data_IF_105797953194
#
_entry.id   IF_105797953194
#
_cell.length_a   1.000
_cell.length_b   1.000
_cell.length_c   1.000
_cell.angle_alpha   90.00
_cell.angle_beta   90.00
_cell.angle_gamma   90.00
#
_symmetry.space_group_name_H-M   'P 1'
#
loop_
_entity.id
_entity.type
_entity.pdbx_description
1 polymer ?
#
# COMPACT_ATOMS: atom_id res chain seq x y z
N UNK A 1 -13.89 -10.83 11.52
CA UNK A 1 -14.30 -11.87 11.02
C UNK A 1 -14.20 -11.45 9.37
N UNK A 2 -13.10 -12.16 8.30
CA UNK A 2 -13.22 -11.63 6.99
C UNK A 2 -14.59 -12.64 6.01
N UNK A 3 -15.85 -11.52 5.52
CA UNK A 3 -16.78 -11.85 4.84
C UNK A 3 -17.27 -12.96 4.14
N UNK A 4 -15.77 -14.38 3.82
CA UNK A 4 -16.02 -15.36 3.53
C UNK A 4 -16.23 -16.00 4.56
N UNK A 5 -15.67 -16.05 5.41
CA UNK A 5 -15.68 -17.27 6.72
C UNK A 5 -16.96 -17.36 6.73
N UNK A 6 -17.38 -16.15 7.27
CA UNK A 6 -18.71 -15.83 7.81
C UNK A 6 -19.58 -17.04 6.63
N UNK A 7 -19.98 -16.24 6.07
CA UNK A 7 -20.90 -16.88 4.54
C UNK A 7 -20.62 -18.25 4.22
N UNK A 8 -19.27 -19.01 4.51
CA UNK A 8 -19.42 -20.71 4.02
C UNK A 8 -19.63 -21.17 6.01
N UNK A 9 -19.66 -20.54 6.83
CA UNK A 9 -20.21 -21.28 8.04
C UNK A 9 -21.93 -20.71 7.51
N UNK A 10 -22.12 -20.10 7.30
CA UNK A 10 -23.81 -20.19 7.29
C UNK A 10 -24.65 -20.87 6.53
N UNK A 11 -23.28 -21.03 5.02
CA UNK A 11 -24.12 -22.29 4.53
C UNK A 11 -23.49 -24.08 4.99
N UNK A 12 -22.78 -23.90 5.44
CA UNK A 12 -22.15 -25.19 6.28
C UNK A 12 -23.26 -25.78 7.41
N UNK A 13 -23.35 -24.51 7.94
CA UNK A 13 -25.09 -24.71 8.78
C UNK A 13 -26.21 -24.84 8.77
N UNK A 14 -26.40 -24.49 7.06
CA UNK A 14 -27.64 -24.47 6.71
C UNK A 14 -28.53 -23.38 6.95
N UNK A 15 -27.61 -22.19 7.57
CA UNK A 15 -28.23 -20.94 8.15
C UNK A 15 -29.02 -20.07 7.06
N UNK A 16 -29.76 -19.92 6.93
CA UNK A 16 -30.20 -18.28 6.41
C UNK A 16 -30.56 -17.11 7.04
N UNK A 17 -29.82 -15.98 6.73
CA UNK A 17 -29.79 -14.99 6.69
C UNK A 17 -30.73 -14.23 7.72
N UNK A 18 -32.36 -14.91 7.68
CA UNK A 18 -33.23 -14.74 8.75
C UNK A 18 -33.54 -15.53 10.34
N UNK A 19 -32.97 -16.23 10.29
CA UNK A 19 -32.12 -17.48 11.59
C UNK A 19 -31.31 -16.44 12.43
N UNK A 20 -30.18 -15.50 11.86
CA UNK A 20 -29.62 -14.73 12.02
C UNK A 20 -30.03 -12.94 12.70
N UNK A 21 -30.74 -12.88 11.89
CA UNK A 21 -31.38 -11.83 12.61
C UNK A 21 -32.67 -11.72 14.21
N UNK A 22 -33.42 -13.15 14.41
CA UNK A 22 -33.76 -13.68 15.38
C UNK A 22 -32.56 -14.26 16.31
N UNK A 23 -31.09 -14.35 16.31
CA UNK A 23 -30.29 -14.47 16.81
C UNK A 23 -30.00 -13.19 17.40
N UNK A 24 -30.20 -13.05 19.01
CA UNK A 24 -30.14 -12.09 20.14
C UNK A 24 -29.16 -12.67 20.92
N UNK A 25 -27.92 -11.99 20.91
CA UNK A 25 -27.00 -12.85 22.17
C UNK A 25 -27.64 -12.31 22.93
N UNK A 26 -28.12 -11.52 23.80
CA UNK A 26 -28.88 -11.67 25.18
C UNK A 26 -29.40 -13.23 26.08
N UNK A 27 -30.31 -13.90 25.03
CA UNK A 27 -30.59 -14.93 25.02
C UNK A 27 -29.64 -16.19 25.62
N UNK A 28 -28.84 -16.40 24.81
CA UNK A 28 -27.58 -17.30 25.15
C UNK A 28 -26.49 -16.87 26.17
N UNK A 29 -26.86 -15.55 26.50
CA UNK A 29 -25.94 -15.24 27.94
C UNK A 29 -26.51 -15.51 29.04
N UNK A 30 -28.20 -16.65 29.22
CA UNK A 30 -28.59 -17.08 30.24
C UNK A 30 -28.31 -18.80 30.66
N UNK A 31 -27.86 -18.98 29.34
CA UNK A 31 -27.09 -20.61 28.88
C UNK A 31 -25.71 -21.14 29.35
N UNK A 32 -24.95 -19.63 28.34
CA UNK A 32 -23.47 -19.48 28.70
C UNK A 32 -23.58 -18.02 29.22
N UNK A 33 -24.29 -17.86 31.07
CA UNK A 33 -23.77 -16.88 31.11
C UNK A 33 -22.05 -17.72 31.57
N UNK A 34 -21.37 -16.83 30.92
CA UNK A 34 -20.05 -16.49 31.79
C UNK A 34 -20.17 -15.39 32.79
N UNK A 35 -20.96 -15.91 34.07
CA UNK A 35 -21.29 -15.37 35.14
C UNK A 35 -19.40 -14.81 35.31
N UNK A 36 -19.12 -13.31 35.02
CA UNK A 36 -18.26 -13.13 36.12
C UNK A 36 -18.69 -13.30 37.60
N UNK A 37 -18.35 -14.39 38.15
CA UNK A 37 -18.75 -14.76 39.53
C UNK A 37 -18.70 -13.54 40.32
N UNK A 38 -19.78 -13.33 40.60
CA UNK A 38 -19.67 -12.35 41.38
C UNK A 38 -19.65 -13.77 43.20
N UNK A 39 -18.56 -13.57 43.40
CA UNK A 39 -18.02 -14.23 44.00
C UNK A 39 -16.35 -14.31 44.45
N UNK A 40 -15.87 -14.19 45.92
CA UNK A 40 -15.92 -13.58 47.05
C UNK A 40 -15.04 -12.74 46.89
N UNK A 41 -14.92 -11.71 48.10
CA UNK A 41 -14.18 -10.73 48.36
C UNK A 41 -12.54 -11.94 48.63
N UNK A 42 -11.74 -11.72 47.45
CA UNK A 42 -10.57 -11.91 47.58
C UNK A 42 -9.82 -10.87 48.89
N UNK A 43 -9.85 -11.07 50.00
CA UNK A 43 -8.44 -10.79 50.94
C UNK A 43 -7.21 -10.32 49.89
N UNK A 44 -7.29 -9.96 48.62
CA UNK A 44 -6.00 -9.47 48.60
C UNK A 44 -5.29 -8.55 49.00
N UNK A 45 -4.31 -8.98 49.95
CA UNK A 45 -3.21 -8.57 50.60
C UNK A 45 -3.04 -6.91 49.78
N UNK A 46 -3.40 -5.80 51.22
CA UNK A 46 -3.72 -4.69 50.53
C UNK A 46 -2.18 -4.49 49.53
N UNK A 47 -0.95 -4.78 50.31
CA UNK A 47 0.53 -4.71 50.24
C UNK A 47 0.19 -5.78 48.42
N UNK A 48 -0.08 -6.80 48.08
CA UNK A 48 0.23 -7.00 47.13
C UNK A 48 -1.16 -6.22 45.15
N UNK A 49 -1.88 -5.29 46.19
CA UNK A 49 -2.75 -4.80 45.43
C UNK A 49 -1.77 -3.52 44.77
N UNK A 50 -1.53 -2.74 46.03
CA UNK A 50 -0.32 -1.57 46.19
C UNK A 50 0.63 -2.10 45.34
N UNK A 51 1.45 -3.17 45.09
CA UNK A 51 2.13 -3.64 44.68
C UNK A 51 2.29 -3.29 43.32
N UNK A 52 1.37 -3.74 42.37
CA UNK A 52 0.74 -4.04 41.23
C UNK A 52 0.38 -2.36 40.50
N UNK A 53 -0.47 -1.64 41.12
CA UNK A 53 -0.62 -0.21 41.05
C UNK A 53 0.63 0.25 41.46
N UNK A 54 1.70 0.39 41.81
CA UNK A 54 2.86 0.87 41.60
C UNK A 54 3.77 0.11 40.86
N UNK A 55 3.66 -1.45 40.63
CA UNK A 55 4.18 -1.47 38.90
C UNK A 55 3.87 -1.29 38.06
N UNK A 56 2.17 -0.75 38.11
CA UNK A 56 1.81 0.14 36.91
C UNK A 56 2.38 0.94 36.28
N UNK A 57 2.39 1.93 37.24
CA UNK A 57 2.58 3.34 37.73
C UNK A 57 4.01 3.47 37.20
N UNK A 58 4.71 2.84 37.97
CA UNK A 58 6.34 3.24 37.92
C UNK A 58 6.66 2.67 36.25
N UNK A 59 5.92 2.06 35.46
CA UNK A 59 6.23 1.57 33.93
C UNK A 59 6.15 2.57 33.10
N UNK A 60 7.58 2.99 32.46
CA UNK A 60 7.65 3.52 31.41
C UNK A 60 7.08 3.26 30.10
N UNK A 61 6.00 2.36 29.85
CA UNK A 61 5.42 1.81 28.41
C UNK A 61 4.50 3.24 28.29
N UNK A 62 4.33 4.06 26.96
CA UNK A 62 3.56 4.83 27.15
C UNK A 62 1.91 4.57 27.00
N UNK A 63 1.78 3.10 26.04
CA UNK A 63 0.53 2.83 26.24
C UNK A 63 -0.11 2.19 27.84
N UNK A 64 -1.23 2.65 27.84
CA UNK A 64 -1.93 1.50 29.06
C UNK A 64 -2.10 0.45 29.04
N UNK A 65 -2.72 -0.05 27.99
CA UNK A 65 -3.14 -1.79 27.90
C UNK A 65 -1.38 -2.66 27.97
N UNK A 66 -0.16 -2.18 27.71
CA UNK A 66 0.93 -2.82 27.67
C UNK A 66 1.76 -2.42 28.95
N UNK A 67 1.00 -1.75 29.70
CA UNK A 67 1.72 -1.73 31.42
C UNK A 67 1.66 -2.96 31.75
N UNK A 68 2.57 -3.57 32.74
CA UNK A 68 2.44 -4.85 33.69
C UNK A 68 1.27 -4.61 34.63
N UNK A 69 0.75 -6.32 34.63
CA UNK A 69 -0.52 -6.14 35.77
C UNK A 69 -2.05 -5.03 35.23
N UNK A 70 -2.01 -4.76 33.56
CA UNK A 70 -2.84 -3.84 33.54
C UNK A 70 -3.97 -4.82 33.25
N UNK A 71 -4.19 -6.00 32.66
CA UNK A 71 -4.74 -7.20 32.62
C UNK A 71 -5.64 -7.55 33.92
N UNK A 72 -5.01 -7.81 35.19
CA UNK A 72 -5.34 -8.25 36.53
C UNK A 72 -6.07 -6.77 37.00
N UNK A 73 -5.31 -5.51 37.04
CA UNK A 73 -5.28 -4.44 37.41
C UNK A 73 -7.24 -4.08 36.90
N UNK A 74 -7.62 -4.44 35.58
CA UNK A 74 -8.74 -3.88 34.69
C UNK A 74 -10.11 -4.85 35.38
N UNK A 75 -9.92 -5.91 35.95
CA UNK A 75 -10.29 -7.42 36.07
C UNK A 75 -10.83 -6.93 37.66
N UNK A 76 -9.78 -6.63 38.51
CA UNK A 76 -9.82 -6.76 40.61
C UNK A 76 -9.73 -5.35 40.54
N UNK A 77 -9.61 -4.34 40.07
CA UNK A 77 -9.11 -2.94 40.45
C UNK A 77 -9.28 -1.81 39.15
N UNK A 78 -10.98 -2.04 38.46
CA UNK A 78 -10.81 -1.14 37.14
C UNK A 78 -11.00 0.30 37.78
N UNK A 79 -11.53 0.65 39.39
CA UNK A 79 -11.90 1.96 39.51
C UNK A 79 -10.56 2.58 39.43
N UNK A 80 -9.56 2.16 40.54
CA UNK A 80 -8.11 2.89 40.19
C UNK A 80 -7.50 3.04 39.12
N UNK A 81 -7.99 1.93 38.25
CA UNK A 81 -7.36 1.91 36.82
C UNK A 81 -7.97 3.13 36.41
N UNK A 82 -8.59 3.50 35.85
CA UNK A 82 -9.79 4.56 35.35
C UNK A 82 -9.84 5.71 35.61
N UNK A 83 -9.72 6.30 36.97
CA UNK A 83 -9.43 7.33 37.98
C UNK A 83 -7.55 7.68 37.28
N UNK A 84 -6.38 6.33 37.28
CA UNK A 84 -5.48 6.90 37.44
C UNK A 84 -5.02 7.10 36.01
N UNK A 85 -5.60 6.37 34.92
CA UNK A 85 -5.74 6.79 33.33
C UNK A 85 -6.19 8.24 33.16
N UNK A 86 -7.35 8.42 33.78
CA UNK A 86 -7.66 10.07 33.37
C UNK A 86 -7.14 11.18 33.78
N UNK A 87 -6.25 10.96 35.00
CA UNK A 87 -5.19 11.65 36.10
C UNK A 87 -4.03 11.66 35.01
N UNK A 88 -3.38 10.41 34.04
CA UNK A 88 -2.32 10.51 33.68
C UNK A 88 -2.65 10.06 32.06
N UNK A 89 -3.26 11.16 31.18
CA UNK A 89 -3.63 11.03 30.07
C UNK A 89 -2.40 10.50 28.86
N UNK A 90 -2.62 9.96 27.96
CA UNK A 90 -1.38 9.61 27.46
C UNK A 90 -1.52 10.50 25.87
N UNK A 91 -0.94 11.92 26.25
CA UNK A 91 -0.42 12.20 24.62
C UNK A 91 0.05 11.68 23.71
N UNK A 92 -0.69 11.00 22.81
CA UNK A 92 -0.64 10.77 21.70
C UNK A 92 0.30 11.87 20.64
N UNK A 93 1.93 11.96 20.77
CA UNK A 93 2.52 12.35 19.73
C UNK A 93 2.08 12.80 18.34
N UNK A 94 1.16 13.93 18.15
CA UNK A 94 0.64 14.40 17.10
C UNK A 94 1.18 14.22 16.13
N UNK A 95 0.95 13.17 14.93
CA UNK A 95 1.85 12.74 13.63
C UNK A 95 2.27 13.45 13.11
N UNK A 96 3.65 13.74 13.11
CA UNK A 96 4.40 14.57 12.20
C UNK A 96 3.75 15.11 11.20
N UNK A 97 3.92 16.20 11.08
CA UNK A 97 2.71 17.28 9.83
C UNK A 97 3.65 16.91 8.34
N UNK A 98 3.62 15.79 8.02
CA UNK A 98 3.97 15.95 6.48
C UNK A 98 3.61 17.20 5.83
N UNK A 99 4.83 17.66 4.96
CA UNK A 99 4.45 19.06 3.92
C UNK A 99 4.41 17.83 2.60
N UNK A 100 3.30 17.90 2.45
CA UNK A 100 2.88 17.04 1.09
C UNK A 100 3.34 18.14 -0.33
N UNK A 101 3.61 19.18 0.13
CA UNK A 101 3.79 20.15 -1.18
C UNK A 101 5.33 19.43 -1.96
N UNK A 102 6.05 20.08 -0.52
CA UNK A 102 7.39 19.85 -0.75
C UNK A 102 7.79 17.87 -1.03
N UNK A 103 7.03 17.43 -0.64
CA UNK A 103 6.97 16.34 -1.38
C UNK A 103 6.54 15.61 -2.69
N UNK A 104 5.58 16.57 -2.93
CA UNK A 104 5.02 16.40 -4.39
C UNK A 104 5.96 16.94 -5.47
N UNK A 105 6.51 18.08 -4.96
CA UNK A 105 8.12 18.55 -5.93
C UNK A 105 8.77 17.85 -5.77
N UNK A 106 9.19 17.03 -4.55
CA UNK A 106 10.32 16.23 -4.98
C UNK A 106 10.14 14.89 -6.26
N UNK A 107 8.80 14.36 -5.68
CA UNK A 107 8.31 13.30 -6.87
C UNK A 107 8.40 13.75 -8.10
N UNK A 108 7.82 14.63 -8.16
CA UNK A 108 7.89 15.30 -9.96
C UNK A 108 9.23 15.21 -10.46
N UNK A 109 10.46 16.07 -9.66
CA UNK A 109 11.56 15.50 -9.98
C UNK A 109 12.35 13.94 -10.21
N UNK A 110 11.99 13.56 -9.21
CA UNK A 110 12.43 11.75 -9.35
C UNK A 110 11.69 11.45 -10.39
N UNK A 111 10.40 11.80 -10.93
CA UNK A 111 9.54 11.02 -12.07
C UNK A 111 10.26 11.82 -13.40
N UNK A 112 11.10 12.92 -13.42
CA UNK A 112 11.16 13.00 -14.75
C UNK A 112 12.74 12.70 -14.85
N UNK A 113 13.73 12.25 -13.99
CA UNK A 113 15.28 11.93 -13.38
C UNK A 113 14.85 10.20 -13.89
N UNK A 114 13.66 9.50 -13.77
CA UNK A 114 13.13 8.27 -14.10
C UNK A 114 13.31 7.84 -15.06
N UNK A 115 12.31 9.23 -16.45
CA UNK A 115 12.12 8.93 -17.56
C UNK A 115 13.57 8.88 -17.96
N UNK A 116 14.32 9.99 -17.64
CA UNK A 116 15.98 9.91 -18.59
C UNK A 116 16.16 8.63 -18.19
N UNK A 117 16.47 8.45 -17.11
CA UNK A 117 16.88 6.79 -16.74
C UNK A 117 16.54 5.85 -17.98
N UNK A 118 15.42 5.79 -17.87
CA UNK A 118 14.76 5.04 -19.07
C UNK A 118 14.59 4.69 -20.47
N UNK A 119 14.96 6.00 -21.08
CA UNK A 119 15.40 6.46 -21.83
C UNK A 119 16.78 5.92 -22.72
N UNK A 120 17.96 6.28 -21.55
CA UNK A 120 19.27 5.91 -21.16
C UNK A 120 19.48 4.64 -21.42
N UNK A 121 18.93 3.90 -20.94
CA UNK A 121 19.03 2.53 -20.95
C UNK A 121 19.65 1.78 -21.99
N UNK A 122 20.99 1.27 -22.37
CA UNK A 122 21.70 0.73 -23.54
C UNK A 122 21.02 -0.76 -23.77
N UNK A 123 20.67 -0.73 -25.14
CA UNK A 123 20.26 -2.33 -26.00
C UNK A 123 18.52 -2.24 -26.23
N UNK A 124 17.69 -2.69 -26.00
CA UNK A 124 16.72 -3.23 -26.14
C UNK A 124 15.44 -2.15 -25.42
N UNK A 125 14.86 -1.26 -26.14
CA UNK A 125 13.91 0.09 -25.35
C UNK A 125 13.11 -0.30 -24.13
N UNK A 126 12.89 -0.35 -23.37
CA UNK A 126 11.53 -0.24 -22.20
C UNK A 126 11.03 1.00 -22.73
N UNK A 127 9.79 0.34 -22.38
CA UNK A 127 8.18 1.39 -22.58
C UNK A 127 8.64 2.39 -21.50
N UNK A 128 8.11 3.64 -21.49
CA UNK A 128 7.85 4.50 -19.91
C UNK A 128 6.65 4.38 -19.92
N UNK A 129 6.02 3.82 -18.81
CA UNK A 129 5.41 3.31 -18.30
C UNK A 129 4.58 4.06 -17.18
N UNK A 130 3.33 4.39 -16.82
CA UNK A 130 3.51 4.13 -14.62
C UNK A 130 4.19 3.51 -13.82
N UNK A 131 4.07 2.32 -14.42
CA UNK A 131 4.74 1.13 -13.14
C UNK A 131 6.28 1.24 -13.83
N UNK A 132 6.81 1.33 -14.94
CA UNK A 132 8.47 1.56 -15.18
C UNK A 132 8.76 2.41 -13.92
N UNK A 133 8.02 4.01 -14.50
CA UNK A 133 8.12 4.93 -13.60
C UNK A 133 8.70 5.00 -12.02
N UNK A 134 7.49 4.44 -11.66
CA UNK A 134 6.90 4.16 -10.19
C UNK A 134 7.79 3.11 -9.61
N UNK A 135 8.17 2.30 -10.61
CA UNK A 135 9.20 1.18 -10.12
C UNK A 135 11.01 2.29 -9.42
N UNK A 136 11.47 2.84 -10.20
CA UNK A 136 12.61 3.83 -9.74
C UNK A 136 12.18 4.95 -9.40
N UNK A 137 11.12 5.11 -8.60
CA UNK A 137 10.79 6.36 -7.63
C UNK A 137 10.41 5.81 -6.20
N UNK A 138 11.70 6.05 -5.03
CA UNK A 138 11.62 5.42 -3.68
C UNK A 138 10.07 5.60 -3.37
N UNK A 139 9.85 6.68 -3.05
CA UNK A 139 8.49 7.04 -2.48
C UNK A 139 7.11 6.85 -2.99
N UNK A 140 7.18 6.06 -4.31
CA UNK A 140 5.79 5.65 -5.49
C UNK A 140 4.82 5.33 -4.71
N UNK A 141 4.86 4.41 -3.33
CA UNK A 141 3.71 3.73 -2.89
C UNK A 141 2.83 5.08 -2.23
N UNK A 142 3.16 5.97 -1.81
CA UNK A 142 2.30 7.10 -1.46
C UNK A 142 1.58 7.70 -2.05
N UNK A 143 2.01 8.30 -3.47
CA UNK A 143 1.75 8.27 -4.68
C UNK A 143 0.60 7.66 -5.41
N UNK A 144 0.47 6.13 -5.12
CA UNK A 144 -0.25 5.20 -5.32
C UNK A 144 -1.25 5.22 -4.63
N UNK A 145 -1.27 5.08 -3.38
CA UNK A 145 -2.48 5.06 -2.08
C UNK A 145 -2.93 6.74 -1.71
N UNK A 146 -2.36 8.16 -1.89
CA UNK A 146 -2.74 9.06 -1.75
C UNK A 146 -2.68 9.93 -2.98
N UNK A 147 -3.02 9.76 -4.08
CA UNK A 147 -2.47 10.75 -5.36
C UNK A 147 -3.31 12.45 -4.86
N UNK A 148 -4.62 12.57 -4.30
CA UNK A 148 -4.81 13.78 -4.21
C UNK A 148 -3.98 14.76 -3.50
N UNK A 149 -3.08 14.04 -2.92
CA UNK A 149 -1.72 14.99 -2.38
C UNK A 149 -0.57 15.17 -3.40
N UNK A 150 -0.86 14.59 -4.50
CA UNK A 150 0.22 14.77 -5.73
C UNK A 150 -0.38 15.16 -6.37
N UNK A 151 -1.35 16.36 -6.81
CA UNK A 151 -1.37 17.02 -8.43
C UNK A 151 -0.56 17.30 -9.71
N UNK A 152 0.87 17.77 -9.08
CA UNK A 152 1.55 18.32 -9.36
C UNK A 152 1.96 16.89 -10.45
N UNK A 153 2.41 15.75 -9.75
CA UNK A 153 3.18 14.92 -10.36
C UNK A 153 2.12 14.14 -11.21
N UNK A 154 0.64 14.41 -10.84
CA UNK A 154 -0.46 13.77 -11.69
C UNK A 154 -0.46 14.14 -12.73
N UNK A 155 -0.45 15.70 -13.13
CA UNK A 155 -0.24 16.41 -14.43
C UNK A 155 1.27 16.11 -15.12
N UNK A 156 2.35 15.94 -14.28
CA UNK A 156 2.93 16.02 -15.29
C UNK A 156 3.70 13.99 -15.52
N UNK A 157 2.93 13.19 -14.95
CA UNK A 157 2.64 11.70 -15.63
C UNK A 157 2.21 11.83 -16.86
N UNK A 158 1.30 12.60 -17.41
CA UNK A 158 0.57 12.28 -18.61
C UNK A 158 1.49 13.11 -19.59
N UNK A 159 2.51 14.07 -19.28
CA UNK A 159 3.54 13.91 -20.71
C UNK A 159 4.74 13.23 -20.52
N UNK A 160 5.06 12.45 -19.65
CA UNK A 160 6.04 11.62 -19.20
C UNK A 160 5.60 10.05 -20.05
N UNK A 161 4.30 9.79 -19.62
CA UNK A 161 4.10 8.33 -20.40
C UNK A 161 4.28 8.38 -22.35
N UNK A 162 4.65 7.14 -22.78
CA UNK A 162 5.30 6.87 -23.97
C UNK A 162 4.17 5.70 -24.08
N UNK A 163 3.57 6.53 -25.47
CA UNK A 163 2.49 6.05 -26.40
C UNK A 163 2.50 4.60 -26.65
N UNK A 164 2.18 3.58 -27.03
CA UNK A 164 2.22 2.23 -28.01
C UNK A 164 3.10 2.20 -29.13
N UNK A 165 2.38 3.33 -29.71
CA UNK A 165 3.39 4.02 -31.13
C UNK A 165 4.92 4.40 -31.03
N UNK A 166 5.00 5.58 -29.90
CA UNK A 166 6.02 6.43 -29.69
C UNK A 166 7.26 5.15 -29.69
N UNK A 167 6.66 3.81 -28.57
CA UNK A 167 7.95 3.00 -27.61
C UNK A 167 8.19 2.17 -29.36
N UNK A 168 7.01 2.18 -29.97
CA UNK A 168 7.50 0.95 -31.43
C UNK A 168 8.58 1.54 -32.22
N UNK A 169 8.13 2.64 -32.64
CA UNK A 169 9.00 3.84 -33.31
C UNK A 169 10.37 3.47 -32.67
N UNK A 170 10.61 3.77 -31.24
CA UNK A 170 12.07 3.68 -30.42
C UNK A 170 12.74 2.57 -30.98
N UNK A 171 11.87 1.71 -30.47
CA UNK A 171 12.12 0.00 -30.80
C UNK A 171 12.98 -0.03 -32.09
N UNK A 172 11.81 0.53 -33.06
CA UNK A 172 12.36 0.00 -34.52
C UNK A 172 13.75 0.99 -34.80
N UNK A 173 13.58 2.60 -34.42
CA UNK A 173 15.23 3.02 -34.67
C UNK A 173 16.43 2.28 -34.08
N UNK A 174 15.98 1.74 -32.44
CA UNK A 174 17.16 1.09 -32.23
C UNK A 174 17.21 -0.48 -32.97
N UNK A 175 16.02 -1.03 -33.55
CA UNK A 175 17.01 -2.35 -34.11
C UNK A 175 17.69 -1.58 -35.54
N UNK A 176 17.19 -0.81 -36.26
CA UNK A 176 18.29 0.00 -37.29
C UNK A 176 19.34 -0.05 -37.04
N UNK A 177 19.71 0.22 -35.73
CA UNK A 177 20.72 1.20 -35.43
C UNK A 177 21.96 0.06 -35.10
N UNK A 178 21.61 -1.03 -34.44
CA UNK A 178 21.96 -2.14 -33.91
C UNK A 178 22.16 -3.18 -34.83
N UNK A 179 21.61 -3.44 -35.51
CA UNK A 179 21.43 -4.30 -36.54
C UNK A 179 21.84 -4.03 -38.07
N UNK A 180 22.53 -2.64 -38.21
CA UNK A 180 22.80 -2.06 -39.36
C UNK A 180 21.82 -2.66 -40.53
N UNK A 181 20.59 -2.49 -40.21
CA UNK A 181 19.16 -2.80 -41.22
C UNK A 181 19.72 -2.13 -42.18
N UNK A 182 19.77 -2.50 -43.72
CA UNK A 182 19.66 -2.27 -45.19
C UNK A 182 18.09 -2.10 -45.67
N UNK A 183 17.93 -1.08 -46.67
CA UNK A 183 16.57 -0.64 -47.08
C UNK A 183 16.15 -1.91 -47.56
N UNK A 184 17.17 -2.83 -47.82
CA UNK A 184 16.89 -4.00 -48.35
C UNK A 184 16.03 -5.14 -47.58
N UNK A 185 15.94 -5.09 -45.73
CA UNK A 185 15.78 -5.83 -45.01
C UNK A 185 14.27 -5.80 -45.06
N UNK A 186 13.80 -7.29 -44.41
CA UNK A 186 12.19 -7.63 -44.96
C UNK A 186 11.86 -6.81 -43.47
N UNK A 187 10.75 -6.38 -43.54
CA UNK A 187 9.90 -5.83 -42.41
C UNK A 187 9.33 -6.93 -41.43
N UNK A 188 9.52 -8.25 -42.03
CA UNK A 188 9.42 -9.67 -40.77
C UNK A 188 10.57 -9.67 -40.14
N UNK A 189 11.61 -9.32 -40.00
CA UNK A 189 12.98 -9.38 -39.57
C UNK A 189 12.76 -8.49 -38.88
N UNK A 190 12.64 -6.76 -39.09
CA UNK A 190 12.52 -5.69 -38.15
C UNK A 190 11.72 -6.23 -36.72
N UNK A 191 10.44 -6.52 -37.13
CA UNK A 191 9.72 -6.44 -36.53
C UNK A 191 10.01 -7.69 -35.15
N UNK A 192 10.23 -9.14 -35.83
CA UNK A 192 11.03 -9.50 -35.00
C UNK A 192 12.25 -9.49 -34.21
N UNK A 193 12.71 -8.70 -34.49
CA UNK A 193 14.14 -8.20 -34.18
C UNK A 193 13.66 -7.28 -32.34
N UNK A 194 12.92 -5.99 -33.21
CA UNK A 194 12.35 -5.71 -32.07
C UNK A 194 11.26 -6.35 -31.12
N UNK A 195 10.96 -6.97 -31.11
CA UNK A 195 9.93 -7.88 -31.16
C UNK A 195 8.63 -7.23 -30.59
N UNK A 196 7.92 -7.05 -31.94
CA UNK A 196 6.88 -5.67 -32.44
C UNK A 196 5.58 -7.02 -32.66
N UNK A 197 4.89 -7.38 -31.92
CA UNK A 197 3.71 -8.55 -32.59
C UNK A 197 2.57 -7.72 -33.79
N UNK A 198 2.25 -7.08 -33.39
CA UNK A 198 1.25 -5.94 -33.85
C UNK A 198 1.77 -3.96 -34.18
N UNK A 199 1.95 -3.80 -35.06
CA UNK A 199 2.20 -2.77 -35.41
C UNK A 199 1.43 -1.50 -35.03
N UNK A 200 1.77 -0.57 -34.89
CA UNK A 200 0.57 0.98 -34.62
C UNK A 200 1.36 1.55 -35.14
N UNK A 201 2.78 1.22 -36.09
CA UNK A 201 3.45 2.54 -36.71
C UNK A 201 3.14 2.07 -38.21
N UNK A 202 3.12 3.06 -39.12
CA UNK A 202 3.10 2.80 -40.59
C UNK A 202 4.34 2.29 -41.07
N UNK A 203 3.98 1.28 -42.27
CA UNK A 203 5.27 1.18 -43.19
C UNK A 203 5.82 2.46 -43.56
N UNK A 204 5.26 3.43 -44.08
CA UNK A 204 6.14 4.26 -44.86
C UNK A 204 6.83 5.51 -43.87
N UNK A 205 6.50 5.35 -42.24
CA UNK A 205 7.03 5.94 -41.41
C UNK A 205 8.43 5.20 -40.97
N UNK A 206 8.37 3.79 -41.00
CA UNK A 206 10.15 3.10 -40.86
C UNK A 206 10.55 3.32 -41.65
N UNK A 207 10.12 3.10 -43.42
CA UNK A 207 11.23 3.71 -44.76
C UNK A 207 11.42 4.88 -44.30
N UNK A 208 11.13 5.91 -43.83
CA UNK A 208 11.82 7.44 -43.48
C UNK A 208 12.89 6.95 -42.05
N UNK A 209 12.39 6.31 -41.11
CA UNK A 209 13.24 6.17 -39.92
C UNK A 209 14.56 5.21 -40.53
N UNK A 210 14.49 4.55 -41.57
CA UNK A 210 15.95 3.70 -41.92
C UNK A 210 16.65 4.48 -42.89
N UNK A 211 15.80 5.76 -43.71
CA UNK A 211 16.74 6.96 -44.45
C UNK A 211 17.14 7.92 -43.95
N UNK A 212 16.55 8.39 -42.46
CA UNK A 212 17.04 9.14 -41.96
C UNK A 212 18.38 8.84 -40.90
N UNK A 213 18.66 7.29 -40.39
CA UNK A 213 19.91 6.68 -40.08
C UNK A 213 20.76 6.67 -41.11
N UNK A 214 20.54 6.30 -42.29
CA UNK A 214 21.16 6.53 -43.02
C UNK A 214 22.06 8.12 -43.76
N UNK A 215 21.82 8.82 -44.06
CA UNK A 215 22.13 10.02 -44.08
C UNK A 215 23.15 10.67 -42.67
#
# INVERSE_FOLDING_TARGET
>A
MQPFKFYFLCWLLDLELEHLKTYCPEADISAGVMVCRDRPNNLTDDNDLQARRLAFANSANPKCHDKPGYQWLYRHDREWLVNYVAANPYLRDRKIRIDWQSRDFTLASELAKARAILLSVHGKPQQVTRAALCRLVVNAHAFLKMPEHFPRSIRLMADLLESTHDHQLRKIRWAIREYSLTEHCAMSVLYRYAGIRISRVSEDEILMQIRDDMD
#
